data_IF_769333236997
#
_entry.id   IF_769333236997
#
_cell.length_a   1.000
_cell.length_b   1.000
_cell.length_c   1.000
_cell.angle_alpha   90.00
_cell.angle_beta   90.00
_cell.angle_gamma   90.00
#
_symmetry.space_group_name_H-M   'P 1'
#
loop_
_entity.id
_entity.type
_entity.pdbx_description
1 polymer ?
#
# COMPACT_ATOMS: atom_id res chain seq x y z
N UNK A 1 -33.02 -16.42 -17.27
CA UNK A 1 -31.38 -16.90 -16.75
C UNK A 1 -31.91 -16.05 -15.64
N UNK A 2 -31.85 -16.62 -14.36
CA UNK A 2 -32.35 -16.25 -13.30
C UNK A 2 -31.01 -15.32 -12.51
N UNK A 3 -31.32 -14.52 -12.21
CA UNK A 3 -30.20 -13.54 -11.26
C UNK A 3 -30.14 -14.04 -9.61
N UNK A 4 -30.94 -15.42 -9.28
CA UNK A 4 -30.34 -15.85 -8.37
C UNK A 4 -29.36 -16.82 -8.11
N UNK A 5 -29.22 -17.59 -9.35
CA UNK A 5 -28.19 -18.39 -9.28
C UNK A 5 -26.65 -18.33 -9.31
N UNK A 6 -27.01 -17.02 -9.80
CA UNK A 6 -25.03 -16.30 -9.57
C UNK A 6 -24.96 -15.95 -8.30
N UNK A 7 -25.90 -15.54 -7.56
CA UNK A 7 -25.32 -15.51 -6.13
C UNK A 7 -25.25 -16.97 -5.43
N UNK A 8 -26.07 -17.48 -5.38
CA UNK A 8 -26.01 -19.07 -4.69
C UNK A 8 -24.67 -19.70 -4.89
N UNK A 9 -24.21 -19.78 -6.83
CA UNK A 9 -23.02 -20.36 -6.96
C UNK A 9 -21.98 -19.72 -6.18
N UNK A 10 -21.70 -18.18 -5.76
CA UNK A 10 -21.10 -17.11 -5.14
C UNK A 10 -20.60 -17.34 -3.51
N UNK A 11 -21.53 -18.23 -3.31
CA UNK A 11 -21.47 -18.87 -1.74
C UNK A 11 -20.98 -20.18 -1.72
N UNK A 12 -20.64 -20.85 -3.07
CA UNK A 12 -20.22 -22.25 -3.00
C UNK A 12 -18.34 -22.03 -3.12
N UNK A 13 -17.91 -20.72 -3.25
CA UNK A 13 -16.34 -20.51 -3.71
C UNK A 13 -16.21 -20.18 -2.07
N UNK A 14 -15.52 -20.51 -1.56
CA UNK A 14 -14.87 -20.43 0.03
C UNK A 14 -13.91 -18.78 0.05
N UNK A 15 -15.44 -17.81 -0.30
CA UNK A 15 -14.93 -16.41 -0.13
C UNK A 15 -15.75 -15.87 1.32
N UNK A 16 -14.82 -15.34 1.66
CA UNK A 16 -15.83 -14.57 2.91
C UNK A 16 -15.55 -12.93 2.62
N UNK A 17 -16.35 -12.01 2.72
CA UNK A 17 -16.05 -10.66 2.23
C UNK A 17 -16.75 -10.25 3.43
N UNK A 18 -15.60 -8.73 4.27
CA UNK A 18 -16.13 -8.16 5.13
C UNK A 18 -15.57 -6.71 5.02
N UNK A 19 -17.14 -5.65 5.85
CA UNK A 19 -16.73 -4.38 5.29
C UNK A 19 -15.64 -4.17 6.69
N UNK A 20 -14.22 -4.54 6.39
CA UNK A 20 -13.00 -4.66 7.27
C UNK A 20 -12.68 -3.59 8.17
N UNK A 21 -12.50 -2.64 7.82
CA UNK A 21 -12.27 -1.20 8.96
C UNK A 21 -14.05 -0.78 9.86
N UNK A 22 -14.61 -1.13 9.47
CA UNK A 22 -16.13 -0.72 10.12
C UNK A 22 -16.60 -1.63 11.11
N UNK A 23 -16.11 -3.02 10.32
CA UNK A 23 -16.12 -4.50 11.24
C UNK A 23 -15.04 -4.16 12.59
N UNK A 24 -14.01 -4.00 12.58
CA UNK A 24 -12.98 -3.72 13.49
C UNK A 24 -13.01 -2.26 14.17
N UNK A 25 -13.65 -1.46 13.84
CA UNK A 25 -13.40 -0.20 14.34
C UNK A 25 -12.64 0.15 15.69
N UNK A 26 -13.33 -0.39 16.46
CA UNK A 26 -13.45 -0.16 18.04
C UNK A 26 -11.66 -0.82 18.00
N UNK A 27 -11.58 -1.67 18.17
CA UNK A 27 -10.06 -2.69 17.73
C UNK A 27 -9.01 -2.01 17.16
N UNK A 28 -9.42 -1.11 16.44
CA UNK A 28 -8.29 -0.54 15.08
C UNK A 28 -8.31 0.66 15.84
N UNK A 29 -9.37 1.44 16.36
CA UNK A 29 -9.21 2.52 17.24
C UNK A 29 -8.01 2.35 18.29
N UNK A 30 -8.43 1.25 19.56
CA UNK A 30 -7.29 1.15 20.21
C UNK A 30 -6.30 1.16 19.72
N UNK A 31 -5.86 0.06 18.34
CA UNK A 31 -4.34 -0.32 17.92
C UNK A 31 -4.08 1.40 17.58
N UNK A 32 -4.80 2.49 17.54
CA UNK A 32 -4.80 3.84 17.24
C UNK A 32 -3.93 4.56 17.94
N UNK A 33 -4.94 4.74 19.29
CA UNK A 33 -4.54 5.01 20.55
C UNK A 33 -2.94 4.59 21.35
N UNK A 34 -2.86 3.11 21.18
CA UNK A 34 -2.09 2.60 21.66
C UNK A 34 -0.21 2.68 20.77
N UNK A 35 -0.67 2.64 19.52
CA UNK A 35 0.09 4.03 18.86
C UNK A 35 0.66 5.44 19.09
N UNK A 36 -0.15 6.23 19.31
CA UNK A 36 0.06 7.75 19.61
C UNK A 36 0.47 7.87 20.83
N UNK A 37 0.15 6.99 22.01
CA UNK A 37 0.76 7.12 23.17
C UNK A 37 2.29 6.62 23.43
N UNK A 38 2.76 5.82 22.53
CA UNK A 38 3.92 4.91 22.65
C UNK A 38 5.06 5.59 21.57
N UNK A 39 4.30 7.02 20.50
CA UNK A 39 5.25 7.89 20.36
C UNK A 39 6.56 8.67 21.05
N UNK A 40 7.39 8.64 20.91
CA UNK A 40 8.47 9.61 21.61
C UNK A 40 8.64 10.93 21.51
N UNK A 41 8.08 11.54 22.14
CA UNK A 41 8.09 13.40 22.22
C UNK A 41 7.26 13.96 21.32
N UNK A 42 7.40 15.22 21.19
CA UNK A 42 7.21 16.32 20.34
C UNK A 42 7.36 16.62 19.43
N UNK A 43 6.62 16.34 18.41
CA UNK A 43 7.40 16.48 16.70
C UNK A 43 5.94 17.12 15.84
N UNK A 44 6.79 16.96 15.12
CA UNK A 44 5.07 16.73 13.52
C UNK A 44 4.08 16.99 14.03
N UNK A 45 3.21 18.38 13.69
CA UNK A 45 2.07 18.47 13.61
C UNK A 45 1.19 16.97 13.30
N UNK A 46 0.10 16.35 14.11
CA UNK A 46 -0.55 15.18 14.03
C UNK A 46 -2.07 15.30 14.68
N UNK A 47 -3.10 14.72 13.65
CA UNK A 47 -4.40 14.81 14.30
C UNK A 47 -4.98 14.20 15.48
N UNK A 48 -3.84 13.58 16.43
CA UNK A 48 -3.96 12.56 17.37
C UNK A 48 -5.00 11.01 17.12
N UNK A 49 -4.79 10.51 18.24
CA UNK A 49 -5.40 9.24 17.76
C UNK A 49 -6.69 8.87 17.90
N UNK A 50 -7.95 10.01 18.21
CA UNK A 50 -8.95 10.02 17.71
C UNK A 50 -9.73 9.97 17.08
N UNK A 51 -10.78 8.78 16.72
CA UNK A 51 -11.32 8.37 15.16
C UNK A 51 -13.07 9.15 15.67
N UNK A 52 -13.74 9.34 14.65
CA UNK A 52 -14.81 9.90 14.32
C UNK A 52 -16.15 8.54 15.22
N UNK A 53 -17.19 8.97 15.69
CA UNK A 53 -17.57 7.59 16.04
C UNK A 53 -18.39 6.82 14.72
N UNK A 54 -18.85 6.12 14.42
CA UNK A 54 -19.37 5.03 13.73
C UNK A 54 -20.93 5.71 13.53
N UNK A 55 -21.42 6.45 13.05
CA UNK A 55 -22.40 7.34 12.40
C UNK A 55 -22.40 6.83 11.01
N UNK A 56 -23.75 6.81 10.20
CA UNK A 56 -24.31 7.17 8.89
C UNK A 56 -23.12 7.51 7.88
N UNK A 57 -22.71 8.92 8.39
CA UNK A 57 -21.42 9.37 7.15
C UNK A 57 -20.60 8.49 7.22
N UNK A 58 -19.64 8.31 8.71
CA UNK A 58 -18.75 7.18 8.58
C UNK A 58 -19.02 5.68 8.33
N UNK A 59 -20.07 4.86 8.35
CA UNK A 59 -19.81 4.23 7.34
C UNK A 59 -20.12 4.02 5.69
N UNK A 60 -20.62 4.90 5.23
CA UNK A 60 -20.52 5.38 3.93
C UNK A 60 -19.50 5.71 3.27
N UNK A 61 -18.61 6.16 4.25
CA UNK A 61 -17.09 6.61 3.99
C UNK A 61 -16.19 5.65 3.94
N UNK A 62 -16.31 4.52 4.77
CA UNK A 62 -15.57 2.94 5.22
C UNK A 62 -16.43 1.85 4.38
N UNK A 63 -17.14 2.37 3.30
CA UNK A 63 -17.43 1.18 1.81
C UNK A 63 -16.19 0.87 1.48
N UNK A 64 -15.11 1.78 1.30
CA UNK A 64 -14.12 1.40 0.30
C UNK A 64 -13.05 0.22 1.10
N UNK A 65 -13.36 0.05 2.70
CA UNK A 65 -12.73 -1.04 3.08
C UNK A 65 -13.02 -2.52 3.33
N UNK A 66 -13.66 -2.84 1.93
CA UNK A 66 -13.75 -4.09 1.76
C UNK A 66 -13.07 -5.11 1.49
N UNK A 67 -12.88 -5.94 2.08
CA UNK A 67 -11.51 -7.07 1.86
C UNK A 67 -11.74 -8.44 2.29
N UNK A 68 -11.94 -9.48 1.60
CA UNK A 68 -11.87 -11.02 1.25
C UNK A 68 -10.90 -11.86 1.95
N UNK A 69 -11.53 -13.41 2.31
CA UNK A 69 -10.36 -14.06 2.27
C UNK A 69 -10.82 -15.17 1.43
N UNK A 70 -10.13 -15.57 0.47
CA UNK A 70 -10.69 -16.27 -0.74
C UNK A 70 -9.44 -17.75 -0.66
N UNK A 71 -10.65 -19.10 -0.64
CA UNK A 71 -9.49 -19.95 -0.92
C UNK A 71 -9.40 -20.78 -2.32
N UNK A 72 -7.98 -20.71 -2.80
CA UNK A 72 -7.57 -20.43 -3.68
C UNK A 72 -7.34 -22.17 -4.76
N UNK A 73 -7.23 -22.55 -5.80
CA UNK A 73 -6.39 -24.08 -6.00
C UNK A 73 -5.09 -24.06 -5.28
N UNK A 74 -5.17 -25.01 -4.54
CA UNK A 74 -3.27 -25.40 -4.07
C UNK A 74 -2.91 -25.66 -4.79
N UNK A 75 -1.51 -25.69 -4.84
CA UNK A 75 -0.03 -25.74 -5.81
C UNK A 75 0.75 -26.77 -4.94
N UNK A 76 0.96 -28.18 -5.64
CA UNK A 76 1.43 -29.07 -5.30
C UNK A 76 1.13 -29.64 -4.13
N UNK A 77 1.22 -29.65 -2.94
CA UNK A 77 0.55 -30.28 -1.34
C UNK A 77 0.95 -28.98 -0.75
N UNK A 78 0.77 -27.55 -0.95
CA UNK A 78 0.29 -26.38 -0.48
C UNK A 78 -0.93 -25.90 -0.47
N UNK A 79 -1.69 -25.71 0.32
CA UNK A 79 -2.90 -25.08 0.24
C UNK A 79 -2.69 -23.48 0.25
N UNK A 80 -3.56 -22.92 -0.66
CA UNK A 80 -3.29 -21.44 -0.86
C UNK A 80 -4.76 -20.77 -0.88
N UNK A 81 -3.87 -19.39 0.10
CA UNK A 81 -5.85 -18.91 0.10
C UNK A 81 -4.99 -17.15 -0.55
N UNK A 82 -6.20 -16.24 -0.43
CA UNK A 82 -5.81 -14.88 -0.81
C UNK A 82 -6.50 -14.24 -0.12
N UNK A 83 -5.80 -13.56 1.00
CA UNK A 83 -6.45 -12.43 1.71
C UNK A 83 -6.53 -11.06 0.72
N UNK A 84 -7.29 -10.46 -0.05
CA UNK A 84 -7.75 -9.92 -1.03
C UNK A 84 -8.36 -8.38 -0.48
N UNK A 85 -7.36 -7.29 -0.25
CA UNK A 85 -7.36 -6.08 0.22
C UNK A 85 -7.32 -4.53 -0.20
N UNK A 86 -8.15 -5.47 -1.74
CA UNK A 86 -7.79 -4.52 -3.13
C UNK A 86 -9.27 -4.03 -4.08
N UNK A 87 -10.07 -4.70 -2.75
CA UNK A 87 -11.51 -4.76 -2.91
C UNK A 87 -12.07 -2.90 -3.39
N UNK A 88 -11.85 -2.08 -3.00
CA UNK A 88 -11.60 -0.65 -3.18
C UNK A 88 -12.16 -0.37 -4.91
N UNK A 89 -12.91 -0.36 -5.63
CA UNK A 89 -12.84 -0.01 -6.98
C UNK A 89 -11.79 1.23 -7.05
N UNK A 90 -12.15 2.21 -6.47
CA UNK A 90 -11.46 3.75 -6.94
C UNK A 90 -9.74 3.27 -6.98
N UNK A 91 -9.52 2.54 -6.25
CA UNK A 91 -7.53 2.82 -6.25
C UNK A 91 -7.47 1.19 -6.40
N UNK A 92 -7.64 -0.01 -5.88
CA UNK A 92 -7.26 -1.15 -5.89
C UNK A 92 -6.27 -1.41 -5.33
N UNK A 93 -5.98 -1.19 -4.11
CA UNK A 93 -4.72 -1.07 -3.53
C UNK A 93 -5.07 -1.41 -1.49
N UNK A 94 -4.31 -1.94 -1.56
CA UNK A 94 -4.09 -2.06 0.31
C UNK A 94 -3.70 -0.76 0.79
N UNK A 95 -3.45 0.32 -0.03
CA UNK A 95 -3.21 1.74 0.70
C UNK A 95 -4.44 2.33 1.78
N UNK A 96 -5.60 1.57 1.02
CA UNK A 96 -7.10 2.06 0.75
C UNK A 96 -6.89 2.07 2.91
N UNK A 97 -6.80 1.51 3.13
CA UNK A 97 -7.27 0.86 4.74
C UNK A 97 -6.52 1.85 5.72
N UNK A 98 -4.94 2.57 5.66
CA UNK A 98 -4.58 3.14 6.10
C UNK A 98 -4.85 4.87 5.51
N UNK A 99 -5.16 4.78 4.30
CA UNK A 99 -6.01 5.97 3.83
C UNK A 99 -6.86 6.34 4.93
N UNK A 100 -8.17 5.49 4.44
CA UNK A 100 -9.07 6.07 5.13
C UNK A 100 -8.94 6.20 6.82
N UNK A 101 -8.03 5.60 7.62
CA UNK A 101 -7.84 5.58 8.89
C UNK A 101 -7.15 7.40 8.91
N UNK A 102 -6.54 7.93 8.42
CA UNK A 102 -5.42 9.08 7.93
C UNK A 102 -6.40 10.08 8.20
N UNK A 103 -7.29 10.01 7.20
CA UNK A 103 -8.62 10.86 6.87
C UNK A 103 -9.94 10.66 7.98
N UNK A 104 -9.71 9.98 8.10
CA UNK A 104 -11.01 9.71 9.20
C UNK A 104 -9.97 10.74 10.93
N UNK A 105 -8.98 10.25 10.88
CA UNK A 105 -8.13 10.86 12.14
C UNK A 105 -8.14 12.31 11.83
N UNK A 106 -7.95 13.01 10.93
CA UNK A 106 -8.06 14.24 10.37
C UNK A 106 -9.20 14.84 10.24
N UNK A 107 -10.35 13.95 9.92
CA UNK A 107 -11.83 14.41 10.61
C UNK A 107 -11.84 15.01 11.60
N UNK A 108 -11.48 13.83 12.71
CA UNK A 108 -11.60 13.97 14.25
C UNK A 108 -11.42 14.94 14.77
N UNK A 109 -9.59 15.49 14.07
CA UNK A 109 -9.03 16.74 14.81
C UNK A 109 -10.11 18.15 13.81
N UNK A 110 -10.29 17.88 13.06
CA UNK A 110 -11.07 19.50 12.35
C UNK A 110 -12.61 19.12 13.31
N UNK A 111 -13.56 18.34 13.68
CA UNK A 111 -14.23 18.11 14.13
C UNK A 111 -14.60 19.01 15.85
N UNK A 112 -12.98 18.36 16.54
CA UNK A 112 -12.64 19.02 17.54
C UNK A 112 -12.57 20.29 17.74
N UNK A 113 -11.69 20.73 16.36
CA UNK A 113 -11.09 21.97 16.85
C UNK A 113 -11.56 22.89 16.02
N UNK A 114 -12.03 22.80 15.52
CA UNK A 114 -12.39 23.60 13.91
C UNK A 114 -11.20 24.11 12.61
N UNK A 115 -10.03 23.62 13.32
CA UNK A 115 -8.78 24.14 12.54
C UNK A 115 -8.59 23.00 10.73
N UNK A 116 -8.91 23.60 9.88
CA UNK A 116 -8.53 22.68 8.66
C UNK A 116 -7.11 22.06 8.55
N UNK A 117 -7.54 20.99 8.22
CA UNK A 117 -6.06 19.64 7.58
C UNK A 117 -5.92 19.62 6.15
N UNK A 118 -4.74 20.13 6.05
CA UNK A 118 -4.03 19.31 4.41
C UNK A 118 -2.95 18.56 4.44
N UNK A 119 -2.93 17.35 4.43
CA UNK A 119 -2.41 16.42 3.87
C UNK A 119 -1.48 16.90 3.18
N UNK A 120 -0.12 16.89 3.70
CA UNK A 120 1.42 16.49 2.62
C UNK A 120 1.82 15.27 2.37
N UNK A 121 1.44 14.67 1.10
CA UNK A 121 1.72 12.92 0.91
C UNK A 121 3.03 12.82 -0.07
N UNK A 122 4.27 12.46 0.24
CA UNK A 122 5.06 11.85 -0.66
C UNK A 122 4.70 10.19 -0.79
N UNK A 123 4.54 10.12 -2.03
CA UNK A 123 3.84 8.70 -2.50
C UNK A 123 4.84 7.85 -3.86
N UNK A 124 4.73 7.10 -4.15
CA UNK A 124 4.98 6.46 -5.61
C UNK A 124 3.66 6.26 -6.53
N UNK A 125 2.73 7.05 -6.19
CA UNK A 125 1.57 6.68 -6.93
C UNK A 125 0.19 6.49 -6.10
N UNK A 126 0.26 4.57 -5.49
CA UNK A 126 -1.03 4.03 -5.13
C UNK A 126 -1.15 4.72 -3.79
N UNK A 127 -0.31 4.86 -2.52
CA UNK A 127 -0.61 6.05 -1.33
C UNK A 127 -1.32 7.42 -2.06
N UNK A 128 -0.72 7.91 -2.78
CA UNK A 128 -1.32 9.48 -3.08
C UNK A 128 -2.84 9.42 -3.95
N UNK A 129 -3.48 8.02 -4.47
CA UNK A 129 -4.16 7.51 -5.37
C UNK A 129 -5.22 7.18 -4.29
N UNK A 130 -5.00 6.12 -3.16
CA UNK A 130 -5.66 5.68 -2.13
C UNK A 130 -5.98 7.24 -0.91
N UNK A 131 -5.33 8.09 -0.82
CA UNK A 131 -5.50 8.85 0.27
C UNK A 131 -6.21 10.40 -0.57
N UNK A 132 -6.48 10.13 -1.84
CA UNK A 132 -7.22 11.32 -3.06
C UNK A 132 -8.44 10.57 -2.77
N UNK A 133 -8.67 9.91 -3.15
CA UNK A 133 -10.09 8.53 -2.96
C UNK A 133 -10.87 9.07 -1.30
N UNK A 134 -9.96 8.61 -0.18
CA UNK A 134 -10.53 8.75 0.79
C UNK A 134 -10.82 10.17 1.09
N UNK A 135 -10.15 11.33 0.80
CA UNK A 135 -10.27 12.92 1.19
C UNK A 135 -11.25 13.02 0.17
N UNK A 136 -11.61 12.38 -1.00
CA UNK A 136 -13.33 12.84 -2.00
C UNK A 136 -14.06 12.03 -1.09
N UNK A 137 -13.84 10.72 -0.76
CA UNK A 137 -14.83 9.95 -0.15
C UNK A 137 -15.41 10.76 1.00
N UNK A 138 -14.50 11.06 1.96
CA UNK A 138 -14.95 12.57 3.06
C UNK A 138 -15.65 13.29 3.08
N UNK A 139 -15.57 14.49 1.57
CA UNK A 139 -16.42 15.14 1.00
C UNK A 139 -17.57 14.95 0.66
N UNK A 140 -17.95 13.31 0.15
CA UNK A 140 -19.23 12.96 -0.49
C UNK A 140 -19.89 12.74 0.67
N UNK A 141 -19.31 12.25 1.91
CA UNK A 141 -19.78 11.53 2.87
C UNK A 141 -20.59 12.44 3.90
N UNK A 142 -20.33 14.04 3.68
CA UNK A 142 -20.70 15.06 4.54
C UNK A 142 -19.45 14.82 6.00
N UNK A 143 -18.50 14.59 5.96
CA UNK A 143 -17.56 14.44 7.26
C UNK A 143 -16.35 15.50 7.33
N UNK A 144 -16.07 15.91 6.36
CA UNK A 144 -15.72 17.58 6.28
C UNK A 144 -15.81 18.52 5.00
N UNK A 145 -16.15 19.49 4.38
CA UNK A 145 -15.76 20.27 3.39
C UNK A 145 -14.88 20.49 2.78
N UNK A 146 -14.64 20.94 1.55
CA UNK A 146 -13.74 21.38 0.66
C UNK A 146 -12.33 22.66 1.34
N UNK A 147 -12.90 22.83 2.25
CA UNK A 147 -11.92 24.00 3.15
C UNK A 147 -11.76 23.68 4.62
N UNK A 148 -12.20 22.43 5.03
CA UNK A 148 -11.58 22.37 6.10
C UNK A 148 -10.57 20.44 5.70
N UNK A 149 -10.42 20.14 4.83
CA UNK A 149 -9.98 19.05 4.67
C UNK A 149 -9.16 18.96 3.27
N UNK A 150 -7.85 18.83 2.69
CA UNK A 150 -7.17 19.47 1.11
C UNK A 150 -5.91 17.84 1.72
N UNK A 151 -5.69 17.55 0.55
CA UNK A 151 -4.13 16.70 0.11
C UNK A 151 -3.06 17.74 -1.23
N UNK A 152 -2.37 17.32 -0.75
CA UNK A 152 -1.12 17.94 -1.41
C UNK A 152 -0.40 16.24 -1.65
N UNK A 153 -0.42 15.72 -3.00
CA UNK A 153 0.51 14.30 -3.29
C UNK A 153 1.69 15.20 -3.97
N UNK A 154 3.00 14.41 -3.64
CA UNK A 154 4.28 14.64 -4.07
C UNK A 154 4.79 13.40 -4.27
N UNK A 155 4.90 13.08 -5.74
CA UNK A 155 5.56 11.97 -6.68
C UNK A 155 6.46 11.77 -7.94
N UNK A 156 7.55 10.62 -7.75
CA UNK A 156 8.37 10.88 -8.82
C UNK A 156 7.62 10.89 -10.52
N UNK A 157 8.18 11.65 -11.39
CA UNK A 157 7.56 11.47 -12.58
C UNK A 157 6.81 10.88 -13.21
N UNK A 158 8.03 9.22 -13.24
CA UNK A 158 7.70 7.89 -13.85
C UNK A 158 6.42 7.51 -13.00
N UNK A 159 6.00 7.88 -11.83
CA UNK A 159 4.82 7.07 -10.90
C UNK A 159 3.04 8.12 -11.72
N UNK A 160 3.52 9.20 -12.32
CA UNK A 160 2.53 9.97 -12.52
C UNK A 160 1.10 9.12 -13.30
N UNK A 161 1.74 7.93 -14.19
CA UNK A 161 0.79 7.06 -14.75
C UNK A 161 0.20 6.40 -13.95
N UNK A 162 0.83 5.95 -12.81
CA UNK A 162 -0.20 5.41 -11.25
C UNK A 162 -1.48 6.25 -10.88
N UNK A 163 -1.24 7.75 -11.44
CA UNK A 163 -2.70 8.39 -10.91
C UNK A 163 -3.60 8.74 -11.13
N UNK A 164 -4.90 8.21 -10.16
CA UNK A 164 -6.29 7.86 -11.19
C UNK A 164 -6.93 9.53 -10.90
N UNK A 165 -7.63 9.49 -12.32
CA UNK A 165 -8.28 11.13 -12.30
C UNK A 165 -9.31 10.76 -11.66
N UNK A 166 -9.99 11.80 -10.99
CA UNK A 166 -10.92 12.01 -9.91
C UNK A 166 -11.41 13.51 -10.04
N UNK A 167 -12.62 13.53 -9.42
CA UNK A 167 -13.19 15.19 -9.27
C UNK A 167 -12.01 15.80 -8.50
N UNK A 168 -11.02 15.09 -7.41
CA UNK A 168 -9.64 16.09 -6.96
C UNK A 168 -8.87 16.84 -8.08
N UNK A 169 -8.80 16.08 -9.00
CA UNK A 169 -8.12 16.47 -10.32
C UNK A 169 -8.91 17.14 -11.74
N UNK A 170 -10.03 16.74 -11.90
CA UNK A 170 -11.16 17.07 -12.76
C UNK A 170 -12.20 18.43 -12.68
N UNK A 171 -12.34 18.52 -11.83
CA UNK A 171 -13.36 19.71 -11.13
C UNK A 171 -12.18 21.09 -10.30
N UNK A 172 -12.18 21.87 -11.21
CA UNK A 172 -10.66 23.25 -11.13
C UNK A 172 -11.06 23.43 -9.95
N UNK A 173 -11.89 23.55 -9.32
CA UNK A 173 -11.90 24.38 -7.78
C UNK A 173 -11.56 23.00 -6.83
N UNK A 174 -11.78 21.99 -6.70
CA UNK A 174 -11.01 20.72 -6.02
C UNK A 174 -9.88 20.60 -6.17
N UNK A 175 -9.31 20.78 -7.73
CA UNK A 175 -8.26 20.31 -8.60
C UNK A 175 -6.85 21.30 -7.81
N UNK A 176 -7.58 22.33 -7.68
CA UNK A 176 -6.78 24.15 -6.73
C UNK A 176 -6.49 23.95 -5.73
N UNK A 177 -7.37 23.14 -5.41
CA UNK A 177 -6.81 22.40 -3.22
C UNK A 177 -6.55 21.14 -3.14
N UNK A 178 -6.36 20.75 -4.51
CA UNK A 178 -6.07 19.32 -4.00
C UNK A 178 -4.82 18.71 -5.21
N UNK A 179 -3.67 19.50 -5.26
CA UNK A 179 -2.82 19.60 -6.24
C UNK A 179 -2.24 18.46 -6.08
N UNK A 180 -1.45 17.96 -7.53
CA UNK A 180 -0.90 16.54 -7.58
C UNK A 180 0.40 17.26 -8.17
N UNK A 181 1.91 17.18 -7.46
CA UNK A 181 3.21 17.78 -8.22
C UNK A 181 3.89 16.36 -8.45
N UNK A 182 4.02 16.36 -9.71
CA UNK A 182 5.24 15.43 -10.37
C UNK A 182 7.38 16.01 -9.80
N UNK A 183 7.78 15.08 -9.32
CA UNK A 183 9.13 15.49 -9.03
C UNK A 183 10.40 15.00 -10.10
N UNK A 184 10.93 15.90 -10.82
CA UNK A 184 11.68 14.92 -11.90
C UNK A 184 12.80 14.81 -11.87
N UNK A 185 13.72 14.59 -10.80
CA UNK A 185 14.46 14.76 -10.18
C UNK A 185 15.40 12.58 -10.46
N UNK A 186 16.33 12.06 -10.65
CA UNK A 186 16.84 10.99 -11.18
C UNK A 186 16.66 10.02 -9.88
N UNK A 187 16.89 10.24 -8.72
CA UNK A 187 16.26 9.39 -7.60
C UNK A 187 14.96 9.44 -7.13
N UNK A 188 14.05 8.76 -7.37
CA UNK A 188 12.44 8.55 -7.27
C UNK A 188 12.35 8.57 -5.71
N UNK A 189 12.93 8.47 -4.67
CA UNK A 189 12.68 8.15 -3.16
C UNK A 189 12.98 9.64 -2.70
N UNK A 190 13.70 10.42 -3.62
CA UNK A 190 14.14 12.03 -2.86
C UNK A 190 12.67 12.37 -2.86
N UNK A 191 11.39 11.96 -3.15
CA UNK A 191 10.13 13.22 -3.30
C UNK A 191 10.38 12.99 -1.80
N UNK A 192 10.23 12.22 -1.19
CA UNK A 192 10.53 12.14 0.54
C UNK A 192 10.90 13.23 1.48
N UNK A 193 12.35 13.04 0.99
CA UNK A 193 13.16 14.20 1.65
C UNK A 193 12.55 15.58 1.31
N UNK A 194 12.51 15.99 -0.21
CA UNK A 194 11.61 17.11 -0.24
C UNK A 194 10.52 17.65 0.21
N UNK A 195 9.51 16.59 0.02
CA UNK A 195 8.18 17.31 0.97
C UNK A 195 8.81 17.20 2.44
N UNK A 196 9.61 16.38 3.19
CA UNK A 196 9.88 16.61 4.41
C UNK A 196 10.70 18.22 4.72
N UNK A 197 11.64 18.42 4.21
CA UNK A 197 12.22 19.85 3.80
C UNK A 197 11.37 20.84 3.18
N UNK A 198 10.46 20.31 2.40
CA UNK A 198 9.07 21.66 2.48
C UNK A 198 8.52 21.94 3.85
N UNK A 199 7.91 20.55 4.35
CA UNK A 199 7.42 20.90 5.67
C UNK A 199 7.79 21.56 6.80
N UNK A 200 9.25 21.20 6.77
CA UNK A 200 10.05 21.73 8.15
C UNK A 200 10.09 23.13 8.04
N UNK A 201 10.88 23.95 6.92
CA UNK A 201 10.64 24.94 6.33
C UNK A 201 9.24 26.00 6.47
N UNK A 202 8.32 25.41 6.09
CA UNK A 202 7.03 25.98 5.84
C UNK A 202 6.05 26.01 6.20
N UNK A 203 5.55 25.06 7.15
CA UNK A 203 4.85 24.20 7.93
C UNK A 203 3.55 25.48 8.90
N UNK A 204 4.83 26.18 9.79
CA UNK A 204 4.31 27.20 11.00
C UNK A 204 4.10 28.58 9.81
N UNK A 205 5.16 29.08 9.28
CA UNK A 205 4.03 29.52 8.15
C UNK A 205 3.26 29.75 7.28
N UNK A 206 2.57 28.65 6.65
CA UNK A 206 1.46 28.71 6.35
C UNK A 206 0.50 28.02 7.26
N UNK A 207 0.72 27.34 8.47
CA UNK A 207 -0.16 27.68 9.27
C UNK A 207 -0.48 29.06 9.50
N UNK A 208 0.33 29.76 9.95
CA UNK A 208 -0.15 31.22 10.77
C UNK A 208 -0.66 31.75 9.56
N UNK A 209 -0.52 32.05 8.24
CA UNK A 209 -0.89 32.35 7.53
C UNK A 209 -2.41 32.43 6.65
N UNK A 210 -2.71 31.20 6.98
CA UNK A 210 -3.55 30.19 5.99
C UNK A 210 -4.59 29.64 7.45
N UNK A 211 -4.43 29.41 8.33
CA UNK A 211 -5.21 28.81 9.83
C UNK A 211 -5.16 27.40 9.63
N UNK A 212 -4.55 27.01 9.10
CA UNK A 212 -4.95 25.21 8.59
C UNK A 212 -3.30 24.72 9.17
N UNK A 213 -3.75 23.50 8.88
CA UNK A 213 -2.61 22.49 9.75
C UNK A 213 -1.58 21.82 8.60
N UNK A 214 -0.83 21.87 8.29
CA UNK A 214 0.07 20.54 7.43
C UNK A 214 0.04 19.76 7.96
N UNK A 215 -0.18 18.46 7.70
CA UNK A 215 0.09 17.04 7.88
C UNK A 215 1.22 16.51 7.20
N UNK A 216 2.27 16.25 7.73
CA UNK A 216 3.02 15.19 7.10
C UNK A 216 2.74 13.72 7.10
N UNK A 217 2.48 13.01 6.50
CA UNK A 217 1.80 12.08 6.01
C UNK A 217 2.44 10.71 6.32
N UNK A 218 4.10 10.75 6.53
CA UNK A 218 4.97 9.48 6.27
C UNK A 218 5.56 9.48 7.61
N UNK A 219 4.31 8.71 8.36
CA UNK A 219 4.71 8.08 9.77
C UNK A 219 4.31 5.80 9.46
N UNK A 220 4.84 5.29 10.18
CA UNK A 220 4.73 4.03 10.00
C UNK A 220 3.55 3.94 10.93
N UNK A 221 2.89 4.63 12.52
CA UNK A 221 1.72 4.27 12.47
C UNK A 221 0.86 4.53 12.05
N UNK A 222 0.73 5.33 10.79
CA UNK A 222 -0.61 5.13 10.29
C UNK A 222 -1.04 4.12 9.78
N UNK A 223 0.23 2.98 9.11
CA UNK A 223 -0.15 2.05 8.40
C UNK A 223 -0.45 0.79 9.18
N UNK A 224 0.68 0.59 10.37
CA UNK A 224 0.49 -0.40 11.08
C UNK A 224 -0.92 -0.26 12.20
N UNK A 225 -1.29 0.25 12.73
CA UNK A 225 -3.18 0.73 13.23
C UNK A 225 -4.31 -0.20 12.11
N UNK A 226 -3.92 0.42 11.24
CA UNK A 226 -4.91 0.12 10.07
C UNK A 226 -4.18 -1.39 9.90
N UNK A 227 -3.23 -1.90 9.16
CA UNK A 227 -2.96 -3.29 8.73
C UNK A 227 -3.20 -3.97 9.68
N UNK A 228 -3.90 -3.75 11.22
CA UNK A 228 -4.21 -4.75 12.38
C UNK A 228 -5.10 -5.57 11.54
N UNK A 229 -6.47 -4.45 10.80
CA UNK A 229 -7.59 -5.43 10.23
C UNK A 229 -7.08 -7.18 9.76
N UNK A 230 -5.63 -7.14 9.61
CA UNK A 230 -5.73 -8.25 8.21
C UNK A 230 -5.30 -9.30 9.36
N UNK A 231 -4.97 -9.13 10.78
CA UNK A 231 -4.93 -10.30 11.90
C UNK A 231 -6.28 -10.83 12.74
N UNK A 232 -7.06 -9.35 12.68
CA UNK A 232 -8.25 -9.64 12.81
C UNK A 232 -9.08 -10.38 11.89
N UNK A 233 -9.45 -10.06 10.49
CA UNK A 233 -9.62 -10.95 9.70
C UNK A 233 -9.22 -12.63 9.71
N UNK A 234 -7.66 -12.90 9.94
CA UNK A 234 -7.37 -13.72 9.90
C UNK A 234 -8.16 -14.70 11.00
N UNK A 235 -7.82 -14.15 12.70
CA UNK A 235 -8.45 -14.46 13.92
C UNK A 235 -9.73 -15.28 13.67
N UNK A 236 -10.95 -14.08 12.47
CA UNK A 236 -12.28 -14.56 12.41
C UNK A 236 -12.74 -15.23 11.46
N UNK A 237 -11.80 -14.99 10.53
CA UNK A 237 -12.19 -15.99 9.39
C UNK A 237 -11.53 -16.77 8.86
N UNK A 238 -10.63 -17.16 9.56
CA UNK A 238 -9.44 -18.36 8.94
C UNK A 238 -9.51 -19.42 10.40
N UNK A 239 -9.83 -20.32 10.06
CA UNK A 239 -9.41 -21.67 11.00
C UNK A 239 -8.13 -21.91 11.21
N UNK A 240 -7.54 -22.49 12.24
CA UNK A 240 -6.11 -21.88 13.18
C UNK A 240 -5.33 -22.88 12.66
N UNK A 241 -4.07 -21.97 12.13
CA UNK A 241 -2.96 -23.06 11.29
C UNK A 241 -3.11 -24.76 11.20
N UNK A 242 -2.75 -25.04 9.92
CA UNK A 242 -2.58 -26.34 10.58
C UNK A 242 -1.38 -26.88 11.01
N UNK A 243 -0.85 -27.74 10.97
CA UNK A 243 0.03 -28.66 11.80
C UNK A 243 1.86 -28.26 10.72
N UNK A 244 2.44 -27.68 11.34
CA UNK A 244 3.33 -27.37 9.93
C UNK A 244 3.19 -25.46 10.41
N UNK A 245 2.40 -24.85 10.53
CA UNK A 245 2.26 -23.24 10.65
C UNK A 245 1.62 -23.31 9.16
N UNK A 246 1.60 -21.58 8.88
CA UNK A 246 0.35 -20.78 8.26
C UNK A 246 1.96 -19.62 7.49
N UNK A 247 2.30 -19.48 6.19
CA UNK A 247 3.15 -18.68 6.13
C UNK A 247 1.98 -17.45 5.42
N UNK A 248 2.49 -16.16 5.67
CA UNK A 248 2.09 -15.06 5.51
C UNK A 248 3.01 -14.37 4.18
N UNK A 249 2.59 -14.48 2.53
CA UNK A 249 3.27 -13.67 2.21
C UNK A 249 3.03 -12.65 1.01
N UNK A 250 3.50 -11.98 1.34
CA UNK A 250 3.80 -10.25 0.51
C UNK A 250 4.68 -10.10 -0.24
N UNK A 251 4.23 -9.16 -1.31
CA UNK A 251 5.12 -8.41 -1.78
C UNK A 251 5.48 -7.05 -1.56
N UNK A 252 6.83 -6.84 -0.96
CA UNK A 252 7.15 -5.49 0.21
C UNK A 252 7.86 -4.43 -0.89
N UNK A 253 7.83 -3.44 -0.20
CA UNK A 253 8.81 -2.31 -0.17
C UNK A 253 9.04 -2.24 1.03
N UNK A 254 8.78 -2.27 1.77
CA UNK A 254 8.84 -2.12 3.85
C UNK A 254 7.96 -2.38 4.52
N UNK A 255 7.23 -3.60 4.06
CA UNK A 255 6.52 -4.38 5.06
C UNK A 255 5.30 -4.30 5.77
N UNK A 256 5.25 -3.05 6.04
CA UNK A 256 4.32 -2.38 6.81
C UNK A 256 2.88 -3.28 6.76
N UNK A 257 2.20 -3.72 5.97
CA UNK A 257 1.17 -4.93 6.02
C UNK A 257 1.48 -6.02 6.92
N UNK A 258 3.17 -6.43 6.85
CA UNK A 258 3.19 -7.49 7.19
C UNK A 258 3.49 -7.08 9.08
N UNK A 259 3.76 -5.97 8.84
CA UNK A 259 4.22 -5.85 10.85
C UNK A 259 2.73 -4.97 11.46
N UNK A 260 1.92 -4.71 10.28
CA UNK A 260 0.97 -4.58 10.83
C UNK A 260 -0.47 -5.72 11.16
N UNK A 261 -0.21 -6.45 10.60
CA UNK A 261 -0.50 -7.61 10.99
C UNK A 261 -0.09 -8.54 12.25
N UNK A 262 1.44 -8.26 12.58
CA UNK A 262 2.08 -8.99 13.56
C UNK A 262 1.81 -7.88 14.73
N UNK A 263 1.53 -6.66 14.27
CA UNK A 263 0.65 -5.73 15.89
C UNK A 263 -0.61 -6.21 16.12
N UNK A 264 -1.38 -6.70 14.97
CA UNK A 264 -2.93 -6.73 15.01
C UNK A 264 -2.38 -7.95 15.82
N UNK A 265 -1.95 -9.01 15.85
CA UNK A 265 -1.92 -10.30 16.69
C UNK A 265 -1.57 -9.92 18.41
N UNK A 266 -1.47 -8.42 19.29
CA UNK A 266 -1.40 -8.09 20.24
C UNK A 266 -3.07 -7.87 20.69
N UNK A 267 -3.72 -8.01 19.68
CA UNK A 267 -4.67 -7.47 19.87
C UNK A 267 -6.14 -8.77 19.28
N UNK A 268 -6.00 -10.02 18.96
CA UNK A 268 -6.64 -11.60 19.16
C UNK A 268 -6.16 -11.85 20.21
N UNK A 269 -7.06 -12.52 20.93
CA UNK A 269 -7.77 -13.13 22.68
C UNK A 269 -6.99 -14.58 22.63
N UNK A 270 -6.27 -14.72 21.54
CA UNK A 270 -5.05 -15.82 21.34
C UNK A 270 -4.46 -16.32 22.14
N UNK A 271 -3.94 -15.93 23.71
CA UNK A 271 -3.24 -15.90 24.72
C UNK A 271 -2.03 -16.92 24.23
N UNK A 272 -1.65 -17.69 25.66
CA UNK A 272 -0.05 -18.31 25.25
C UNK A 272 -0.09 -19.57 24.49
N UNK A 273 -1.09 -19.64 23.88
CA UNK A 273 -1.15 -21.10 22.81
C UNK A 273 -0.98 -20.52 21.62
N UNK A 274 -1.42 -19.24 21.63
CA UNK A 274 -1.21 -19.05 19.57
C UNK A 274 0.19 -18.90 19.29
N UNK A 275 -0.15 -20.14 18.00
CA UNK A 275 1.64 -20.43 16.78
C UNK A 275 1.57 -18.71 16.52
N UNK A 276 3.08 -18.47 16.44
CA UNK A 276 3.36 -17.37 15.90
C UNK A 276 3.25 -17.23 14.37
N UNK A 277 3.16 -16.09 13.71
CA UNK A 277 2.94 -16.19 12.60
C UNK A 277 4.12 -16.49 12.04
N UNK A 278 4.39 -16.89 10.46
CA UNK A 278 5.89 -16.64 9.73
C UNK A 278 5.17 -16.06 8.41
N UNK A 279 6.11 -15.45 8.14
CA UNK A 279 6.37 -14.53 7.14
C UNK A 279 6.99 -14.72 6.16
N UNK A 280 6.72 -14.35 4.79
CA UNK A 280 7.66 -14.64 3.97
C UNK A 280 7.63 -13.24 2.79
N UNK A 281 8.87 -12.79 2.29
CA UNK A 281 8.83 -11.47 1.89
C UNK A 281 9.22 -11.76 0.39
N UNK A 282 8.12 -10.98 -0.81
CA UNK A 282 8.79 -10.91 -2.08
C UNK A 282 9.02 -9.72 -2.50
N UNK A 283 10.81 -9.12 -3.00
CA UNK A 283 10.68 -8.51 -3.82
C UNK A 283 11.06 -8.78 -5.10
N UNK A 284 12.00 -7.61 -5.77
CA UNK A 284 12.11 -7.73 -6.96
C UNK A 284 13.72 -7.60 -7.25
N UNK A 285 14.27 -7.86 -8.12
CA UNK A 285 15.84 -7.50 -8.42
C UNK A 285 16.24 -6.02 -8.27
N UNK A 286 15.50 -4.75 -8.35
CA UNK A 286 16.23 -3.47 -8.25
C UNK A 286 16.11 -3.22 -6.80
N UNK A 287 14.58 -3.90 -5.80
CA UNK A 287 15.20 -3.42 -4.64
C UNK A 287 15.02 -4.72 -3.61
N UNK A 288 16.23 -5.16 -3.52
CA UNK A 288 15.94 -6.79 -2.84
C UNK A 288 16.39 -6.33 -1.69
N UNK A 289 16.68 -5.28 -0.83
CA UNK A 289 17.16 -4.64 0.59
C UNK A 289 16.47 -5.30 1.64
N UNK A 290 15.60 -6.30 1.42
CA UNK A 290 14.66 -6.98 2.96
C UNK A 290 15.09 -8.24 2.65
N UNK A 291 15.71 -8.82 1.53
CA UNK A 291 15.97 -10.18 1.63
C UNK A 291 16.92 -10.56 2.32
N UNK A 292 18.01 -9.08 1.58
CA UNK A 292 19.35 -9.16 1.54
C UNK A 292 19.65 -9.06 2.95
N UNK A 293 18.86 -8.08 3.75
CA UNK A 293 19.28 -7.66 4.91
C UNK A 293 18.36 -9.25 6.10
N UNK A 294 18.01 -9.74 5.68
CA UNK A 294 17.20 -10.83 6.13
C UNK A 294 17.93 -12.50 6.08
N UNK A 295 19.20 -12.40 5.14
CA UNK A 295 19.95 -13.09 4.48
C UNK A 295 21.26 -13.37 4.96
N UNK A 296 21.92 -11.68 5.50
CA UNK A 296 22.94 -11.39 5.46
C UNK A 296 23.18 -10.15 6.55
N UNK A 297 21.99 -9.60 6.88
CA UNK A 297 22.46 -9.02 8.12
C UNK A 297 23.18 -7.42 7.48
N UNK A 298 22.76 -7.17 6.25
CA UNK A 298 22.69 -5.30 5.50
C UNK A 298 22.19 -5.74 4.09
N UNK A 299 22.60 -4.82 3.36
CA UNK A 299 21.54 -4.13 2.47
C UNK A 299 22.17 -4.16 1.09
N UNK A 300 23.36 -4.70 1.57
CA UNK A 300 24.52 -4.76 -0.07
C UNK A 300 24.21 -5.74 -0.86
N UNK A 301 24.38 -4.79 -2.64
CA UNK A 301 23.86 -5.77 -3.56
C UNK A 301 24.78 -6.43 -4.12
N UNK A 302 26.40 -6.32 -3.43
CA UNK A 302 27.27 -7.20 -3.87
C UNK A 302 27.31 -8.56 -3.09
N UNK A 303 26.25 -8.74 -2.69
CA UNK A 303 25.82 -10.08 -1.84
C UNK A 303 24.73 -10.83 -2.87
N UNK A 304 23.99 -9.75 -3.61
CA UNK A 304 23.51 -10.63 -4.61
C UNK A 304 24.23 -11.67 -5.63
N UNK A 305 23.63 -13.13 -5.69
CA UNK A 305 24.57 -13.98 -7.04
C UNK A 305 24.54 -13.10 -8.43
N UNK A 306 26.30 -13.05 -9.13
CA UNK A 306 26.66 -13.22 -9.68
C UNK A 306 25.98 -13.58 -11.19
N UNK A 307 25.35 -12.75 -12.01
CA UNK A 307 24.44 -13.40 -13.06
C UNK A 307 25.57 -13.46 -14.46
N UNK A 308 25.38 -14.11 -14.95
CA UNK A 308 26.43 -13.93 -16.61
C UNK A 308 25.12 -13.84 -17.52
N UNK A 309 25.29 -13.06 -18.72
CA UNK A 309 24.33 -13.52 -20.32
C UNK A 309 24.92 -14.55 -20.69
N UNK A 310 23.83 -15.57 -21.34
CA UNK A 310 23.28 -16.35 -21.73
C UNK A 310 23.34 -15.76 -23.48
N UNK A 311 24.45 -16.11 -24.04
CA UNK A 311 24.05 -15.96 -25.60
C UNK A 311 22.54 -16.39 -26.41
N UNK A 312 22.97 -17.67 -26.06
CA UNK A 312 21.78 -18.75 -26.66
C UNK A 312 20.28 -18.11 -26.40
N UNK A 313 20.05 -17.63 -25.00
CA UNK A 313 18.70 -17.51 -24.82
C UNK A 313 18.80 -15.86 -24.60
N UNK A 314 19.36 -14.98 -24.59
CA UNK A 314 19.49 -13.47 -24.16
C UNK A 314 19.34 -13.06 -22.83
N UNK A 315 18.89 -14.05 -21.83
CA UNK A 315 18.68 -13.95 -20.61
C UNK A 315 20.22 -14.08 -19.61
N UNK A 316 20.24 -13.38 -18.55
CA UNK A 316 21.00 -13.74 -17.36
C UNK A 316 20.36 -14.69 -16.05
N UNK A 317 21.32 -15.35 -16.06
CA UNK A 317 21.57 -16.66 -15.78
C UNK A 317 22.13 -17.06 -14.26
N UNK A 318 22.09 -17.56 -13.06
CA UNK A 318 22.69 -17.70 -11.73
C UNK A 318 22.33 -19.24 -11.35
N UNK A 319 22.82 -19.82 -10.56
CA UNK A 319 22.97 -20.84 -9.80
C UNK A 319 22.84 -21.64 -8.63
N UNK A 320 23.47 -20.35 -8.22
CA UNK A 320 24.04 -20.37 -6.88
C UNK A 320 23.21 -20.06 -5.73
N UNK A 321 22.33 -19.31 -5.50
CA UNK A 321 21.32 -18.75 -4.82
C UNK A 321 20.11 -19.00 -4.93
N UNK A 322 18.96 -19.95 -4.48
CA UNK A 322 17.81 -20.26 -4.72
C UNK A 322 17.17 -19.13 -4.06
N UNK A 323 17.31 -17.83 -3.15
CA UNK A 323 16.72 -17.14 -3.31
C UNK A 323 16.52 -16.32 -3.97
N UNK A 324 17.08 -15.90 -4.88
CA UNK A 324 17.42 -15.29 -6.26
C UNK A 324 16.47 -16.07 -7.31
N UNK A 325 16.10 -15.29 -8.62
CA UNK A 325 15.52 -15.66 -9.73
C UNK A 325 17.05 -16.18 -10.43
N UNK A 326 16.64 -17.29 -11.13
CA UNK A 326 17.13 -18.32 -11.66
C UNK A 326 18.01 -17.90 -13.11
N UNK A 327 16.93 -16.67 -13.74
CA UNK A 327 17.06 -16.31 -14.83
C UNK A 327 16.29 -14.42 -14.56
N UNK A 328 17.02 -13.64 -15.51
CA UNK A 328 16.22 -12.21 -15.90
C UNK A 328 16.50 -11.94 -16.84
N UNK A 329 15.42 -10.46 -17.60
CA UNK A 329 16.53 -9.95 -18.39
C UNK A 329 17.80 -8.96 -18.42
N UNK A 330 17.44 -8.29 -17.07
CA UNK A 330 18.42 -7.49 -16.24
C UNK A 330 18.77 -7.86 -15.00
N UNK A 331 20.04 -7.87 -14.48
CA UNK A 331 20.09 -7.79 -13.01
C UNK A 331 19.25 -6.58 -12.20
N UNK A 332 19.47 -5.38 -13.29
CA UNK A 332 18.73 -3.99 -12.55
C UNK A 332 17.24 -3.66 -12.88
N UNK A 333 16.57 -5.20 -13.47
CA UNK A 333 15.35 -4.66 -13.77
C UNK A 333 14.44 -3.89 -13.11
N UNK A 334 13.58 -3.65 -13.36
CA UNK A 334 12.52 -2.84 -12.20
C UNK A 334 10.89 -3.57 -12.52
N UNK A 335 10.49 -4.04 -11.89
CA UNK A 335 9.26 -4.84 -12.70
C UNK A 335 7.73 -3.47 -12.33
N UNK A 336 8.33 -3.14 -11.01
CA UNK A 336 7.05 -1.83 -10.48
C UNK A 336 7.76 -0.83 -10.20
N UNK A 337 7.45 0.18 -10.15
CA UNK A 337 8.40 1.10 -10.01
C UNK A 337 8.03 1.98 -8.37
N UNK A 338 6.39 1.13 -8.05
CA UNK A 338 6.27 0.97 -6.48
C UNK A 338 7.06 0.65 -5.04
N UNK A 339 7.77 -0.28 -6.01
CA UNK A 339 9.52 -0.73 -5.32
C UNK A 339 10.79 -0.07 -5.41
N UNK A 340 10.15 1.14 -4.73
CA UNK A 340 11.51 2.06 -4.77
C UNK A 340 12.39 2.40 -3.47
N UNK A 341 11.86 2.03 -2.32
CA UNK A 341 12.58 1.75 -0.89
C UNK A 341 13.71 0.99 -1.06
N UNK A 342 14.78 1.82 -0.58
CA UNK A 342 16.14 1.10 -0.38
C UNK A 342 15.73 1.45 1.04
N UNK A 343 17.27 0.22 2.01
CA UNK A 343 17.00 0.03 3.19
C UNK A 343 15.81 0.56 4.06
N UNK A 344 14.69 -0.10 3.82
CA UNK A 344 13.71 0.27 4.11
C UNK A 344 13.77 -0.28 6.38
N UNK A 345 13.59 1.03 7.15
CA UNK A 345 13.67 0.80 8.59
C UNK A 345 12.73 0.05 9.11
N UNK A 346 11.76 -0.84 8.64
CA UNK A 346 10.92 -2.10 8.80
C UNK A 346 11.66 -3.53 8.95
N UNK A 347 12.99 -3.21 8.07
CA UNK A 347 13.71 -4.61 7.98
C UNK A 347 14.56 -4.82 9.30
N UNK A 348 15.11 -4.60 9.95
CA UNK A 348 15.52 -4.92 11.56
C UNK A 348 14.65 -5.50 12.26
N UNK A 349 13.33 -5.25 12.11
CA UNK A 349 11.99 -5.87 12.74
C UNK A 349 11.21 -7.19 12.08
N UNK A 350 11.53 -6.72 11.06
CA UNK A 350 10.79 -8.37 10.17
C UNK A 350 11.78 -8.98 10.00
N UNK A 351 13.11 -9.20 10.13
CA UNK A 351 14.10 -9.71 9.67
C UNK A 351 14.54 -10.23 11.13
N UNK A 352 13.88 -9.70 12.26
CA UNK A 352 13.79 -10.73 13.52
C UNK A 352 12.73 -11.41 13.38
N UNK A 353 11.57 -10.89 13.49
CA UNK A 353 10.46 -11.83 13.39
C UNK A 353 10.68 -13.17 12.53
N UNK A 354 11.09 -13.07 11.31
CA UNK A 354 11.50 -14.62 10.67
C UNK A 354 12.23 -14.76 11.24
N UNK A 355 13.40 -15.12 11.45
CA UNK A 355 14.15 -15.82 12.06
C UNK A 355 14.06 -16.40 13.43
N UNK A 356 13.21 -15.91 14.35
CA UNK A 356 12.46 -16.24 15.58
C UNK A 356 11.87 -17.32 15.46
N UNK A 357 10.58 -16.81 14.21
CA UNK A 357 9.07 -17.55 14.62
C UNK A 357 9.08 -18.91 13.14
N UNK A 358 9.66 -18.38 12.08
CA UNK A 358 10.07 -19.22 10.48
C UNK A 358 9.24 -18.09 9.39
N UNK A 359 9.18 -18.52 7.92
CA UNK A 359 9.45 -17.84 7.36
C UNK A 359 10.45 -17.82 6.14
N UNK A 360 10.40 -16.69 5.93
CA UNK A 360 11.96 -16.69 4.53
C UNK A 360 11.86 -15.50 3.47
N UNK A 361 12.38 -15.53 2.60
CA UNK A 361 12.15 -14.10 1.33
C UNK A 361 12.76 -14.77 0.35
N UNK A 362 11.89 -14.43 -0.77
CA UNK A 362 12.73 -14.64 -2.18
C UNK A 362 12.28 -13.18 -3.44
N UNK A 363 13.82 -12.96 -3.94
CA UNK A 363 13.41 -11.98 -5.37
C UNK A 363 12.91 -12.61 -6.26
N UNK A 364 12.07 -12.61 -7.50
CA UNK A 364 11.53 -12.71 -8.18
C UNK A 364 12.35 -11.40 -9.87
N UNK A 365 12.20 -12.36 -10.77
CA UNK A 365 12.54 -11.86 -11.86
C UNK A 365 11.44 -11.39 -12.49
N UNK A 366 11.45 -10.02 -13.93
CA UNK A 366 10.21 -10.19 -14.60
C UNK A 366 9.87 -11.06 -15.27
N UNK A 367 11.12 -11.68 -15.93
CA UNK A 367 11.13 -13.11 -16.70
C UNK A 367 10.50 -13.99 -16.13
N UNK A 368 10.30 -14.38 -14.83
CA UNK A 368 9.67 -15.01 -13.68
C UNK A 368 8.27 -14.88 -13.67
N UNK A 369 8.03 -13.65 -13.65
CA UNK A 369 6.45 -13.18 -13.60
C UNK A 369 5.82 -13.19 -14.85
N UNK A 370 6.61 -13.22 -16.11
CA UNK A 370 5.95 -13.01 -17.55
C UNK A 370 5.88 -15.17 -17.85
N UNK A 371 6.57 -15.60 -16.90
CA UNK A 371 6.72 -17.21 -17.67
C UNK A 371 5.19 -17.73 -16.62
N UNK A 372 4.70 -17.40 -15.13
CA UNK A 372 4.18 -17.81 -14.48
C UNK A 372 2.77 -16.62 -14.79
N UNK A 373 2.74 -16.01 -15.31
CA UNK A 373 1.32 -15.16 -15.76
C UNK A 373 0.03 -15.84 -15.91
N UNK A 374 0.14 -16.50 -17.28
CA UNK A 374 -1.14 -17.56 -17.59
C UNK A 374 -1.44 -18.26 -15.96
N UNK A 375 -0.48 -18.72 -15.60
CA UNK A 375 -0.93 -19.55 -14.24
C UNK A 375 -1.45 -18.91 -13.38
N UNK A 376 -0.96 -17.84 -12.72
CA UNK A 376 -1.15 -17.05 -11.65
C UNK A 376 -2.81 -16.24 -12.40
N UNK A 377 -3.18 -16.06 -13.75
CA UNK A 377 -3.95 -15.62 -14.19
C UNK A 377 -5.24 -16.63 -13.95
N UNK A 378 -5.22 -17.75 -14.13
CA UNK A 378 -5.96 -18.80 -13.63
C UNK A 378 -6.48 -19.15 -12.16
N UNK A 379 -5.19 -19.03 -11.66
CA UNK A 379 -5.29 -19.13 -10.11
C UNK A 379 -6.13 -18.11 -9.21
N UNK A 380 -6.32 -17.45 -9.80
CA UNK A 380 -6.60 -15.92 -9.23
C UNK A 380 -8.25 -15.40 -9.77
N UNK A 381 -8.88 -16.27 -10.81
CA UNK A 381 -10.14 -16.10 -11.60
C UNK A 381 -11.39 -16.41 -10.47
N UNK A 382 -11.19 -17.58 -9.18
CA UNK A 382 -12.17 -17.60 -8.61
C UNK A 382 -12.22 -16.61 -7.19
N UNK A 383 -11.21 -15.74 -6.83
CA UNK A 383 -11.16 -14.51 -6.13
C UNK A 383 -11.92 -13.40 -6.99
N UNK A 384 -12.36 -13.99 -8.86
CA UNK A 384 -12.77 -12.55 -9.03
C UNK A 384 -12.21 -11.24 -9.53
N UNK A 385 -10.33 -11.76 -9.32
CA UNK A 385 -9.36 -11.49 -9.87
C UNK A 385 -9.19 -11.42 -10.91
N UNK A 386 -9.77 -10.32 -12.34
CA UNK A 386 -9.36 -10.24 -13.53
C UNK A 386 -8.11 -9.51 -13.86
N UNK A 387 -6.82 -10.29 -14.35
CA UNK A 387 -5.41 -9.86 -14.82
C UNK A 387 -5.52 -9.95 -16.42
N UNK A 388 -5.32 -8.64 -16.99
CA UNK A 388 -5.28 -8.07 -18.50
C UNK A 388 -4.99 -10.08 -19.10
N UNK A 389 -5.11 -9.95 -20.43
CA UNK A 389 -4.66 -11.30 -21.10
C UNK A 389 -3.30 -10.56 -21.08
N UNK A 390 -3.24 -9.59 -22.07
CA UNK A 390 -1.48 -9.17 -22.19
C UNK A 390 -1.19 -8.13 -21.22
N UNK A 391 0.16 -9.10 -20.57
CA UNK A 391 1.09 -8.56 -19.26
C UNK A 391 1.53 -6.99 -19.60
N UNK A 392 1.03 -6.53 -21.04
CA UNK A 392 1.70 -5.48 -20.68
C UNK A 392 0.48 -3.90 -20.83
N UNK A 393 -0.46 -4.49 -20.41
CA UNK A 393 -1.81 -3.74 -19.87
C UNK A 393 -1.74 -3.98 -18.56
N UNK A 394 -1.03 -4.54 -17.45
CA UNK A 394 -0.97 -4.39 -16.05
C UNK A 394 0.41 -3.54 -15.59
N UNK A 395 -0.56 -2.21 -14.59
CA UNK A 395 -0.26 -1.31 -14.14
C UNK A 395 0.37 -1.69 -12.63
N UNK A 396 0.14 -2.35 -12.21
CA UNK A 396 0.19 -3.01 -10.40
C UNK A 396 0.46 -4.39 -10.52
N UNK A 397 1.88 -4.51 -10.09
CA UNK A 397 2.45 -5.95 -10.41
C UNK A 397 2.73 -6.72 -8.95
N UNK A 398 2.74 -6.09 -8.23
CA UNK A 398 2.64 -6.52 -6.74
C UNK A 398 1.87 -7.89 -6.32
N UNK A 399 0.58 -7.93 -6.82
CA UNK A 399 0.11 -9.45 -6.76
C UNK A 399 0.95 -10.23 -7.68
N UNK A 400 0.96 -10.21 -9.00
CA UNK A 400 2.11 -10.81 -9.91
C UNK A 400 2.86 -11.63 -8.75
N UNK A 401 3.41 -10.26 -8.62
CA UNK A 401 4.98 -10.32 -8.00
C UNK A 401 4.81 -11.45 -6.80
N UNK A 402 3.99 -10.97 -5.91
CA UNK A 402 3.63 -12.07 -4.79
C UNK A 402 3.41 -13.67 -5.27
N UNK A 403 2.79 -14.10 -5.98
CA UNK A 403 2.18 -15.44 -6.33
C UNK A 403 3.67 -15.78 -7.04
N UNK A 404 4.31 -15.02 -8.07
CA UNK A 404 5.55 -15.60 -8.75
C UNK A 404 5.95 -16.04 -7.40
N UNK A 405 6.43 -15.37 -6.66
CA UNK A 405 7.69 -15.45 -5.29
C UNK A 405 7.16 -16.89 -4.61
N UNK A 406 5.66 -16.83 -4.55
CA UNK A 406 5.68 -18.31 -3.60
C UNK A 406 5.27 -19.14 -4.67
N UNK A 407 5.28 -19.16 -5.73
CA UNK A 407 4.91 -20.56 -6.91
C UNK A 407 6.90 -20.99 -7.06
N UNK A 408 7.26 -20.31 -7.22
CA UNK A 408 8.99 -20.39 -6.99
C UNK A 408 9.43 -20.67 -6.21
N UNK A 409 9.25 -19.80 -4.34
CA UNK A 409 9.46 -20.56 -3.34
C UNK A 409 9.33 -21.98 -2.84
N UNK A 410 7.82 -22.42 -3.19
CA UNK A 410 7.45 -23.90 -2.83
C UNK A 410 8.59 -25.16 -4.55
N UNK A 411 9.10 -24.32 -5.11
CA UNK A 411 9.81 -25.05 -6.51
C UNK A 411 10.99 -25.28 -6.18
N UNK A 412 11.26 -24.09 -5.25
CA UNK A 412 12.66 -23.98 -4.74
C UNK A 412 13.16 -24.72 -3.16
N UNK A 413 12.14 -25.09 -2.78
CA UNK A 413 12.07 -25.70 -1.67
C UNK A 413 12.43 -24.79 -0.45
N UNK A 414 12.34 -23.49 -0.08
CA UNK A 414 12.28 -22.25 0.26
C UNK A 414 10.82 -22.04 1.05
N UNK A 415 9.79 -22.99 0.74
CA UNK A 415 8.69 -22.47 1.28
C UNK A 415 8.19 -23.89 1.60
N UNK A 416 7.90 -24.03 2.73
CA UNK A 416 7.83 -25.54 3.67
C UNK A 416 6.54 -25.88 4.10
N UNK A 417 5.93 -24.32 4.27
CA UNK A 417 4.83 -24.79 4.87
C UNK A 417 3.30 -25.11 4.32
N UNK A 418 2.58 -26.00 4.84
CA UNK A 418 1.48 -26.40 4.27
C UNK A 418 0.54 -24.89 3.80
N UNK A 419 0.12 -24.29 4.05
CA UNK A 419 -0.63 -23.78 4.00
C UNK A 419 -0.15 -21.66 3.70
N UNK A 420 -0.30 -21.03 2.86
CA UNK A 420 -0.22 -20.05 2.55
C UNK A 420 -0.85 -19.34 2.78
N UNK A 421 -1.10 -17.81 3.46
CA UNK A 421 -1.85 -16.53 3.16
C UNK A 421 -1.10 -15.63 2.31
N UNK A 422 -1.45 -15.81 0.83
CA UNK A 422 -0.93 -14.47 0.26
C UNK A 422 -1.52 -13.09 0.39
N UNK A 423 -0.81 -12.11 0.76
CA UNK A 423 -1.31 -10.60 1.23
C UNK A 423 -1.48 -10.02 -0.17
N UNK A 424 -3.14 -9.88 -0.51
CA UNK A 424 -3.24 -9.43 -2.21
C UNK A 424 -3.13 -7.92 -1.82
N UNK A 425 -2.39 -7.10 -2.41
CA UNK A 425 -1.49 -5.77 -2.36
C UNK A 425 -2.28 -4.73 -3.44
N UNK A 426 -2.27 -5.63 -4.57
CA UNK A 426 -2.37 -4.24 -5.92
C UNK A 426 -2.95 -5.19 -7.24
N UNK A 427 -3.58 -4.72 -8.11
CA UNK A 427 -3.43 -4.84 -9.03
C UNK A 427 -5.03 -4.46 -9.93
N UNK A 428 -4.08 -3.92 -11.02
CA UNK A 428 -4.66 -3.09 -12.11
C UNK A 428 -4.17 -2.87 -13.70
N UNK A 429 -4.99 -3.32 -14.52
CA UNK A 429 -4.48 -2.85 -16.19
C UNK A 429 -4.93 -0.92 -16.90
N UNK A 430 -4.74 -0.60 -17.45
CA UNK A 430 -5.11 0.60 -18.43
C UNK A 430 -6.52 0.06 -18.22
N UNK A 431 -6.91 -0.49 -18.59
CA UNK A 431 -8.61 -0.19 -18.61
C UNK A 431 -9.18 -0.08 -17.23
N UNK A 432 -9.13 0.14 -15.96
CA UNK A 432 -9.22 -0.02 -14.93
C UNK A 432 -9.69 1.06 -14.25
N UNK A 433 -9.01 2.07 -15.28
CA UNK A 433 -8.94 3.82 -14.38
C UNK A 433 -8.43 4.85 -15.75
N UNK A 434 -8.67 5.68 -15.54
CA UNK A 434 -7.91 6.78 -16.51
C UNK A 434 -6.80 7.70 -15.30
N UNK A 435 -5.49 8.05 -16.10
CA UNK A 435 -4.29 8.59 -15.78
C UNK A 435 -4.76 10.25 -15.16
N UNK A 436 -4.81 11.03 -14.41
CA UNK A 436 -4.40 12.22 -14.66
C UNK A 436 -4.22 12.78 -15.69
N UNK A 437 -4.53 14.14 -16.21
CA UNK A 437 -3.91 14.24 -17.60
C UNK A 437 -2.80 15.54 -16.92
N UNK A 438 -1.81 15.22 -18.36
CA UNK A 438 -0.74 15.92 -17.61
C UNK A 438 -0.71 17.50 -17.51
N UNK A 439 -1.55 17.86 -18.08
CA UNK A 439 -1.77 19.19 -17.85
C UNK A 439 -2.13 19.83 -16.73
N UNK A 440 -2.99 18.72 -16.04
CA UNK A 440 -3.54 19.16 -14.25
C UNK A 440 -2.65 18.24 -13.74
N UNK A 441 -0.92 18.23 -13.95
CA UNK A 441 -0.03 18.06 -13.25
C UNK A 441 0.61 19.42 -12.49
N UNK A 442 1.36 19.33 -11.62
CA UNK A 442 2.10 20.23 -11.53
C UNK A 442 3.77 19.91 -11.24
N UNK A 443 4.62 20.55 -11.62
CA UNK A 443 5.73 20.07 -11.54
C UNK A 443 6.77 21.33 -10.25
N UNK A 444 7.48 20.27 -9.39
CA UNK A 444 8.19 20.93 -8.26
C UNK A 444 9.80 20.10 -8.24
N UNK A 445 10.86 20.38 -8.41
CA UNK A 445 12.16 19.75 -7.49
C UNK A 445 12.58 20.36 -6.55
N UNK A 446 12.52 21.13 -5.63
CA UNK A 446 13.06 21.63 -4.61
C UNK A 446 11.55 22.50 -3.58
N UNK A 447 11.84 22.64 -2.61
CA UNK A 447 10.67 23.15 -1.32
C UNK A 447 10.81 24.68 -1.73
N UNK A 448 10.75 25.24 -2.56
CA UNK A 448 10.76 26.66 -3.12
C UNK A 448 9.63 26.95 -4.15
N UNK A 449 9.96 25.91 -5.24
CA UNK A 449 9.03 25.46 -5.86
C UNK A 449 7.33 24.54 -5.40
N UNK A 450 7.83 23.89 -4.26
CA UNK A 450 6.50 23.62 -3.86
C UNK A 450 5.23 24.95 -3.30
N UNK A 451 6.17 25.91 -2.46
CA UNK A 451 5.36 26.77 -1.45
C UNK A 451 4.24 27.51 -2.67
N UNK A 452 4.40 28.01 -3.50
CA UNK A 452 3.05 28.65 -4.41
C UNK A 452 2.52 27.66 -4.39
N UNK A 453 2.43 26.51 -4.87
CA UNK A 453 1.38 25.60 -5.19
C UNK A 453 0.52 25.48 -4.25
N UNK A 454 1.35 24.73 -2.53
CA UNK A 454 0.64 24.87 -1.96
C UNK A 454 -0.11 26.27 -1.34
N UNK A 455 0.48 27.13 -1.07
CA UNK A 455 0.19 28.32 -0.48
C UNK A 455 -1.26 28.57 -1.04
N UNK A 456 -1.31 28.19 -2.98
CA UNK A 456 -2.61 28.55 -3.17
C UNK A 456 -3.54 27.68 -3.38
N UNK A 457 -3.38 26.38 -2.76
CA UNK A 457 -4.21 25.30 -2.62
C UNK A 457 -4.58 25.08 -0.87
N UNK A 458 -3.94 26.16 0.56
CA UNK A 458 -4.55 26.16 1.18
C UNK A 458 -4.87 27.83 1.32
N UNK A 459 -5.29 28.48 0.55
CA UNK A 459 -5.44 29.98 0.29
C UNK A 459 -6.86 29.83 0.34
N UNK A 460 -7.78 30.98 0.09
CA UNK A 460 -9.17 31.23 0.10
C UNK A 460 -9.51 31.70 -1.96
N UNK A 461 -10.81 30.82 -1.68
CA UNK A 461 -10.90 30.96 -3.34
C UNK A 461 -10.68 32.55 -3.66
N UNK A 462 -11.30 33.43 -3.01
CA UNK A 462 -11.72 34.83 -3.73
C UNK A 462 -10.12 35.51 -4.13
N UNK A 463 -8.66 35.02 -4.01
CA UNK A 463 -7.38 35.41 -4.24
C UNK A 463 -7.19 35.56 -5.45
N UNK A 464 -8.01 35.41 -6.72
CA UNK A 464 -7.70 34.85 -7.94
C UNK A 464 -8.68 35.57 -9.01
N UNK A 465 -9.49 36.68 -8.45
CA UNK A 465 -10.11 37.63 -9.55
C UNK A 465 -9.41 38.71 -9.16
N UNK A 466 -8.19 38.73 -10.23
CA UNK A 466 -7.17 39.96 -10.43
C UNK A 466 -5.61 39.60 -11.13
N UNK A 467 -5.91 40.32 -12.07
CA UNK A 467 -4.58 40.25 -13.50
C UNK A 467 -5.28 38.99 -14.51
N UNK A 468 -5.78 39.16 -15.33
CA UNK A 468 -5.67 38.85 -16.52
C UNK A 468 -5.03 40.25 -17.18
N UNK A 469 -3.80 39.94 -18.10
CA UNK A 469 -3.07 41.45 -18.58
C UNK A 469 -4.36 41.90 -19.71
#
# INVERSE_FOLDING_TARGET
MNSSETSEELQRAGTTTVPALSRYWETVGRAVQVMHENRSLPGDFTPGAQLPPLDDAMLRYLEASEAAVVDLPDYRDTRMRLLDLRRNPGTRTTKTFASLLMVARAVAYIRRTGEPVTLLTPSSGNKATALRDAVLRAHRAGLADRDHLRIVSVVPERARTKLWDSPLSSDPELRRRNPVLSYSGANPSAVKELARDFHDNYADLLRTRYGSALWYTLDIGNYQAADTVRALMEEELLPPPPVGGRVHAHAVSSAFGLLGHHYGTSFTGGGEHRMPPHYFLVQHMNTPDMVLDLLHGDFSRERMPRYALDPATGLYHQSTDPHFPRTTHHPDEVIDPTFYTRTPKTSRTMSRLIRENGGGGVVVSLHECLARYPQIREMLRPAGVELPHDPRGLREWSLVMVFTGVLEAIDRGLLTEPEVLVHGSGSYGDTDFTPIPAQRLHHADDPAGLLPIVSRAMGPASMHRGRRP
#
